data_IF_321418860593
#
_entry.id   IF_321418860593
#
_cell.length_a   1.000
_cell.length_b   1.000
_cell.length_c   1.000
_cell.angle_alpha   90.00
_cell.angle_beta   90.00
_cell.angle_gamma   90.00
#
_symmetry.space_group_name_H-M   'P 1'
#
loop_
_entity.id
_entity.type
_entity.pdbx_description
1 polymer ?
#
# COMPACT_ATOMS: atom_id res chain seq x y z
N UNK A 1 14.14 -9.29 -3.37
CA UNK A 1 13.04 -8.20 -3.02
C UNK A 1 13.31 -7.41 -1.93
N UNK A 2 13.45 -7.71 -0.39
CA UNK A 2 13.71 -6.62 0.71
C UNK A 2 14.92 -5.77 0.33
N UNK A 3 15.86 -6.31 0.20
CA UNK A 3 17.40 -4.92 -0.34
C UNK A 3 17.68 -4.08 -1.40
N UNK A 4 15.89 -4.50 -1.96
CA UNK A 4 15.51 -3.10 -3.16
C UNK A 4 14.79 -2.54 -1.90
N UNK A 5 13.56 -2.46 -2.07
CA UNK A 5 12.96 -1.76 -1.11
C UNK A 5 14.06 -1.24 0.13
N UNK A 6 14.47 -1.82 0.95
CA UNK A 6 15.59 -1.03 2.00
C UNK A 6 16.76 0.00 1.16
N UNK A 7 16.73 -0.37 0.09
CA UNK A 7 17.87 0.74 -0.56
C UNK A 7 16.46 1.73 -0.95
N UNK A 8 15.88 1.51 -1.73
CA UNK A 8 14.51 2.74 -1.93
C UNK A 8 14.18 3.40 -0.93
N UNK A 9 13.93 3.04 0.36
CA UNK A 9 13.59 3.72 1.47
C UNK A 9 14.60 3.96 2.46
N UNK A 10 15.71 3.76 2.39
CA UNK A 10 17.21 3.85 3.03
C UNK A 10 16.51 3.30 4.47
N UNK A 11 16.09 2.08 4.13
CA UNK A 11 16.40 1.35 5.69
C UNK A 11 17.74 0.80 5.79
N UNK A 12 18.17 1.17 7.00
CA UNK A 12 19.68 1.04 7.24
C UNK A 12 19.85 0.01 8.53
N UNK A 13 20.92 -1.04 8.99
CA UNK A 13 20.67 -1.37 9.82
C UNK A 13 19.61 -1.98 10.72
N UNK A 14 18.22 -2.01 10.25
CA UNK A 14 17.24 -2.60 10.91
C UNK A 14 16.64 -3.85 10.13
N UNK A 15 16.15 -4.97 11.24
CA UNK A 15 15.97 -5.84 11.37
C UNK A 15 14.39 -6.34 11.44
N UNK A 16 14.04 -7.69 10.53
CA UNK A 16 12.28 -7.53 11.00
C UNK A 16 12.89 -8.95 11.61
N UNK A 17 11.79 -9.49 12.60
CA UNK A 17 11.62 -10.83 12.70
C UNK A 17 10.48 -11.54 12.26
N UNK A 18 10.01 -12.16 11.77
CA UNK A 18 8.54 -13.03 11.36
C UNK A 18 8.40 -13.89 11.98
N UNK A 19 7.16 -14.29 12.75
CA UNK A 19 6.77 -15.58 13.45
C UNK A 19 5.61 -15.74 12.57
N UNK A 20 5.38 -17.17 12.12
CA UNK A 20 4.39 -17.70 11.55
C UNK A 20 4.03 -18.77 12.30
N UNK A 21 2.94 -18.59 12.65
CA UNK A 21 1.66 -19.40 13.31
C UNK A 21 0.93 -19.67 12.71
N UNK A 22 0.09 -20.74 12.97
CA UNK A 22 -1.32 -21.54 11.99
C UNK A 22 -2.36 -20.69 12.29
N UNK A 23 -2.38 -20.34 13.28
CA UNK A 23 -3.95 -19.18 13.47
C UNK A 23 -3.77 -18.56 15.01
N UNK A 24 -5.06 -17.54 15.13
CA UNK A 24 -4.69 -16.41 15.94
C UNK A 24 -4.70 -17.06 17.84
N UNK A 25 -5.47 -18.27 17.96
CA UNK A 25 -5.05 -19.18 18.61
C UNK A 25 -3.78 -19.54 19.52
N UNK A 26 -3.04 -19.91 18.03
CA UNK A 26 -1.26 -20.20 18.51
C UNK A 26 -0.75 -18.95 18.95
N UNK A 27 -0.76 -18.20 18.23
CA UNK A 27 -0.34 -16.56 18.29
C UNK A 27 -0.73 -15.86 19.87
N UNK A 28 -1.80 -16.56 20.12
CA UNK A 28 -2.54 -15.89 21.68
C UNK A 28 -1.49 -16.84 22.87
N UNK A 29 -1.53 -17.91 22.43
CA UNK A 29 -0.59 -18.83 23.01
C UNK A 29 0.83 -18.36 23.14
N UNK A 30 1.51 -18.09 22.31
CA UNK A 30 2.48 -17.35 22.38
C UNK A 30 3.08 -16.45 23.58
N UNK A 31 2.01 -15.21 23.33
CA UNK A 31 2.32 -14.55 24.33
C UNK A 31 1.26 -14.98 25.82
N UNK A 32 1.06 -15.69 26.30
CA UNK A 32 0.49 -15.90 26.89
C UNK A 32 -1.15 -15.47 27.17
N UNK A 33 -1.51 -15.59 26.53
CA UNK A 33 -3.37 -15.07 26.01
C UNK A 33 -3.68 -16.21 26.19
N UNK A 34 -4.58 -16.65 27.18
CA UNK A 34 -5.34 -18.15 26.76
C UNK A 34 -6.96 -17.63 26.54
N UNK A 35 -7.40 -16.42 26.63
CA UNK A 35 -8.70 -16.27 25.79
C UNK A 35 -8.61 -14.73 25.97
N UNK A 36 -9.15 -13.61 25.00
CA UNK A 36 -9.72 -12.86 25.28
C UNK A 36 -11.24 -12.48 24.14
N UNK A 37 -12.25 -12.03 25.30
CA UNK A 37 -13.10 -11.77 24.22
C UNK A 37 -13.85 -10.89 23.30
N UNK A 38 -12.51 -9.58 23.41
CA UNK A 38 -12.38 -8.99 21.72
C UNK A 38 -11.89 -10.06 20.73
N UNK A 39 -11.63 -10.78 20.57
CA UNK A 39 -10.77 -11.49 19.40
C UNK A 39 -12.27 -12.61 19.14
N UNK A 40 -13.33 -12.56 19.42
CA UNK A 40 -14.18 -13.46 19.45
C UNK A 40 -14.53 -13.44 17.92
N UNK A 41 -14.13 -14.56 17.09
CA UNK A 41 -14.95 -14.58 16.01
C UNK A 41 -13.84 -14.11 14.93
N UNK A 42 -12.68 -13.91 15.52
CA UNK A 42 -11.48 -13.67 14.56
C UNK A 42 -10.67 -14.37 14.43
N UNK A 43 -10.59 -15.16 13.08
CA UNK A 43 -10.03 -16.71 12.45
C UNK A 43 -7.86 -15.90 12.83
N UNK A 44 -8.14 -15.11 12.09
CA UNK A 44 -6.32 -14.65 12.08
C UNK A 44 -6.17 -13.54 12.17
N UNK A 45 -4.80 -12.84 12.70
CA UNK A 45 -4.25 -11.96 12.97
C UNK A 45 -3.09 -11.67 12.68
N UNK A 46 -2.73 -10.21 12.98
CA UNK A 46 -0.92 -9.65 12.19
C UNK A 46 -0.78 -9.21 13.79
N UNK A 47 -0.31 -9.81 14.49
CA UNK A 47 0.82 -8.43 15.97
C UNK A 47 2.29 -8.00 15.62
N UNK A 48 2.66 -6.76 15.85
CA UNK A 48 3.82 -6.46 15.58
C UNK A 48 4.13 -5.60 16.85
N UNK A 49 5.65 -5.77 17.56
CA UNK A 49 6.23 -4.13 18.21
C UNK A 49 7.35 -3.69 17.52
N UNK A 50 7.74 -2.97 17.88
CA UNK A 50 9.40 -2.34 17.57
C UNK A 50 10.15 -2.16 18.96
N UNK A 51 11.22 -2.72 18.84
CA UNK A 51 12.10 -1.82 19.53
C UNK A 51 13.75 -1.47 19.31
N UNK A 52 14.00 -0.12 19.36
CA UNK A 52 15.30 0.36 18.62
C UNK A 52 15.38 0.12 17.24
N UNK A 53 16.10 -0.68 16.38
CA UNK A 53 16.14 -1.20 15.39
C UNK A 53 15.50 -2.18 14.70
N UNK A 54 14.62 -3.02 15.19
CA UNK A 54 14.43 -4.18 15.25
C UNK A 54 12.88 -4.07 15.30
N UNK A 55 11.88 -4.92 14.51
CA UNK A 55 10.29 -5.21 14.13
C UNK A 55 10.28 -6.26 14.91
N UNK A 56 9.29 -6.83 15.59
CA UNK A 56 8.79 -8.03 15.64
C UNK A 56 7.10 -7.96 14.85
N UNK A 57 7.16 -8.86 14.11
CA UNK A 57 6.08 -9.30 13.36
C UNK A 57 5.78 -10.62 13.55
N UNK A 58 4.07 -11.10 14.09
CA UNK A 58 3.99 -12.04 14.56
C UNK A 58 2.50 -12.63 13.62
N UNK A 59 2.44 -13.30 12.50
CA UNK A 59 1.27 -14.00 11.93
C UNK A 59 0.68 -14.85 12.56
N UNK A 60 -0.48 -15.03 12.83
CA UNK A 60 -1.37 -16.33 13.23
C UNK A 60 -2.31 -16.52 11.94
N UNK A 61 -2.35 -16.12 10.44
CA UNK A 61 -2.84 -16.38 9.34
C UNK A 61 -2.88 -17.48 8.62
N UNK A 62 -3.58 -19.05 9.27
CA UNK A 62 -2.59 -19.81 8.64
C UNK A 62 -1.78 -20.47 7.63
N UNK A 63 -0.66 -20.00 8.24
CA UNK A 63 0.39 -19.64 7.23
C UNK A 63 1.56 -20.04 8.62
N UNK A 64 2.02 -20.85 8.70
CA UNK A 64 2.94 -21.43 9.62
C UNK A 64 4.46 -21.89 9.24
N UNK A 65 4.49 -21.46 7.62
CA UNK A 65 6.15 -21.70 7.33
C UNK A 65 5.70 -20.45 5.96
N UNK A 66 7.15 -19.81 5.94
CA UNK A 66 7.72 -18.38 5.29
C UNK A 66 7.40 -18.76 4.41
N UNK A 67 6.40 -19.45 2.94
CA UNK A 67 6.86 -20.05 1.78
C UNK A 67 5.48 -19.25 1.05
N UNK A 68 4.83 -18.66 1.79
CA UNK A 68 3.36 -17.73 1.31
C UNK A 68 3.95 -16.72 1.71
N UNK A 69 4.76 -15.55 1.12
CA UNK A 69 4.45 -14.18 1.65
C UNK A 69 4.51 -13.35 0.36
N UNK A 70 3.60 -12.65 0.95
CA UNK A 70 3.44 -11.22 -0.26
C UNK A 70 4.26 -10.13 -0.39
N UNK A 71 5.37 -9.95 -1.61
CA UNK A 71 5.94 -9.04 -1.50
C UNK A 71 5.03 -7.34 -1.50
N UNK A 72 4.08 -7.52 -1.80
CA UNK A 72 2.96 -6.06 -1.10
C UNK A 72 3.41 -5.73 0.43
N UNK A 73 2.90 -6.91 1.52
CA UNK A 73 3.23 -6.49 2.74
C UNK A 73 4.61 -6.35 2.93
N UNK A 74 5.41 -7.19 2.14
CA UNK A 74 6.84 -6.42 2.28
C UNK A 74 7.30 -5.33 2.39
N UNK A 75 6.79 -4.22 1.32
CA UNK A 75 6.75 -3.40 0.90
C UNK A 75 6.35 -2.28 2.49
N UNK A 76 4.85 -2.46 2.93
CA UNK A 76 4.42 -2.15 4.13
C UNK A 76 5.32 -2.15 5.40
N UNK A 77 5.81 -4.08 5.20
CA UNK A 77 6.87 -4.15 6.88
C UNK A 77 8.24 -3.19 6.50
N UNK A 78 8.46 -3.08 5.55
CA UNK A 78 9.81 -2.58 5.62
C UNK A 78 9.29 -1.12 5.31
N UNK A 79 8.61 -0.52 5.34
CA UNK A 79 8.45 1.01 4.94
C UNK A 79 7.97 1.16 6.45
N UNK A 80 7.25 0.46 7.28
CA UNK A 80 7.07 1.03 9.00
C UNK A 80 8.38 1.22 9.65
N UNK A 81 9.63 0.56 9.01
CA UNK A 81 10.95 0.73 9.82
C UNK A 81 11.80 2.04 9.56
N UNK A 82 11.27 2.68 9.10
CA UNK A 82 11.12 4.18 8.71
C UNK A 82 10.20 5.38 8.94
N UNK A 83 9.09 4.84 8.95
CA UNK A 83 7.97 5.34 8.95
C UNK A 83 6.82 5.15 9.45
N UNK A 84 6.39 5.98 10.59
CA UNK A 84 5.00 5.45 11.43
C UNK A 84 3.61 5.50 10.31
N UNK A 85 3.38 3.82 10.59
CA UNK A 85 2.49 4.16 9.84
C UNK A 85 0.89 4.96 9.34
N UNK A 86 0.84 5.60 10.67
CA UNK A 86 -0.07 6.81 10.88
C UNK A 86 0.31 7.89 10.50
N UNK A 87 1.29 8.22 9.79
CA UNK A 87 1.77 9.38 9.67
C UNK A 87 1.89 9.00 7.98
N UNK A 88 1.49 8.29 6.94
CA UNK A 88 1.82 7.45 5.69
C UNK A 88 0.43 8.41 4.89
N UNK A 89 0.34 9.08 3.21
CA UNK A 89 -0.82 8.87 2.95
C UNK A 89 -0.92 7.54 2.73
N UNK A 90 -2.15 6.95 3.17
CA UNK A 90 -2.65 5.36 2.75
C UNK A 90 -2.75 5.15 1.60
N UNK A 91 -3.24 5.93 0.51
CA UNK A 91 -3.46 5.50 -1.28
C UNK A 91 -2.03 5.15 -1.59
N UNK A 92 -1.02 6.38 -1.49
CA UNK A 92 0.45 6.29 -1.81
C UNK A 92 1.36 5.32 -1.32
N UNK A 93 0.95 4.64 -0.35
CA UNK A 93 1.60 3.13 0.50
C UNK A 93 1.11 2.21 -0.31
N UNK A 94 -0.31 2.19 -0.75
CA UNK A 94 -0.72 1.13 -1.60
C UNK A 94 -0.57 0.89 -2.85
N UNK A 95 -0.04 2.25 -3.68
CA UNK A 95 0.08 2.65 -4.58
C UNK A 95 1.43 1.85 -4.68
N UNK A 96 2.60 2.39 -3.60
CA UNK A 96 3.90 1.61 -3.90
C UNK A 96 3.91 0.53 -3.58
N UNK A 97 2.92 -0.45 -2.82
CA UNK A 97 2.95 -1.88 -2.10
C UNK A 97 2.92 -2.72 -3.99
N UNK A 98 1.34 -2.23 -4.38
CA UNK A 98 1.54 -2.94 -6.07
C UNK A 98 2.02 -2.43 -7.01
N UNK A 99 2.56 -1.38 -7.06
CA UNK A 99 3.47 -1.27 -8.21
C UNK A 99 4.83 -2.02 -7.93
N UNK A 100 5.75 -1.59 -6.93
CA UNK A 100 7.04 -2.67 -6.87
C UNK A 100 6.32 -3.83 -6.05
N UNK A 101 5.69 -4.78 -5.62
CA UNK A 101 5.36 -5.70 -4.91
C UNK A 101 4.62 -6.96 -5.82
N UNK A 102 3.37 -6.30 -6.51
CA UNK A 102 2.62 -6.88 -7.20
C UNK A 102 1.37 -6.86 -5.90
N UNK A 103 0.45 -8.49 -5.63
CA UNK A 103 0.19 -8.94 -4.35
C UNK A 103 -0.57 -9.98 -5.21
N UNK A 104 -0.95 -10.86 -4.33
CA UNK A 104 -1.41 -11.77 -4.13
C UNK A 104 -1.02 -12.81 -5.31
N UNK A 105 0.17 -13.00 -5.55
CA UNK A 105 0.96 -14.08 -6.74
C UNK A 105 0.37 -12.68 -8.49
N UNK A 106 -0.45 -12.01 -8.13
CA UNK A 106 -0.27 -11.13 -9.37
C UNK A 106 0.43 -10.20 -9.49
N UNK A 107 1.35 -9.51 -10.66
CA UNK A 107 2.36 -8.60 -10.92
C UNK A 107 1.27 -7.41 -10.85
N UNK A 108 1.65 -6.36 -11.22
CA UNK A 108 1.22 -5.06 -11.01
C UNK A 108 0.36 -4.97 -12.39
N UNK A 109 1.05 -5.70 -13.89
CA UNK A 109 0.02 -5.38 -14.93
C UNK A 109 -1.45 -6.26 -14.71
N UNK A 110 -1.04 -7.66 -14.41
CA UNK A 110 -2.00 -7.98 -14.48
C UNK A 110 -3.16 -7.45 -13.24
N UNK A 111 -3.03 -6.41 -12.07
CA UNK A 111 -3.69 -5.72 -11.28
C UNK A 111 -4.27 -4.60 -11.97
N UNK A 112 -3.81 -4.21 -12.59
CA UNK A 112 -4.01 -2.78 -13.60
C UNK A 112 -4.89 -3.45 -14.85
N UNK A 113 -4.91 -4.29 -15.39
CA UNK A 113 -5.70 -4.84 -16.31
C UNK A 113 -6.97 -5.05 -15.85
N UNK A 114 -7.20 -6.18 -14.50
CA UNK A 114 -8.61 -5.85 -13.76
C UNK A 114 -8.81 -4.53 -13.76
N UNK A 115 -8.10 -3.32 -13.09
CA UNK A 115 -8.89 -2.01 -12.85
C UNK A 115 -9.33 -1.34 -13.77
N UNK A 116 -8.04 -1.82 -15.14
CA UNK A 116 -9.12 -0.92 -16.38
C UNK A 116 -10.38 -1.98 -16.66
N UNK A 117 -10.07 -3.27 -17.02
CA UNK A 117 -11.72 -3.73 -17.48
C UNK A 117 -12.79 -3.42 -16.98
N UNK A 118 -12.89 -3.32 -15.17
CA UNK A 118 -13.83 -3.18 -14.41
C UNK A 118 -14.14 -1.83 -13.75
N UNK A 119 -12.90 -0.50 -13.94
CA UNK A 119 -13.63 0.82 -13.46
C UNK A 119 -13.02 1.84 -14.92
N UNK A 120 -11.88 1.83 -15.01
CA UNK A 120 -11.40 2.59 -16.17
C UNK A 120 -11.37 2.21 -17.69
N UNK A 121 -12.56 1.78 -17.74
CA UNK A 121 -13.29 1.56 -19.19
C UNK A 121 -14.63 2.52 -19.44
N UNK A 122 -14.76 2.67 -18.57
CA UNK A 122 -15.75 4.35 -18.46
C UNK A 122 -15.02 5.50 -18.24
N UNK A 123 -15.42 6.05 -19.71
CA UNK A 123 -14.59 6.99 -19.73
C UNK A 123 -15.55 8.13 -19.58
N UNK A 124 -16.96 8.24 -18.89
CA UNK A 124 -17.23 8.90 -17.88
C UNK A 124 -16.81 9.16 -16.04
N UNK A 125 -16.01 8.32 -16.23
CA UNK A 125 -15.51 8.37 -14.59
C UNK A 125 -14.50 9.85 -14.42
N UNK A 126 -15.47 10.55 -13.41
CA UNK A 126 -14.50 11.49 -12.65
C UNK A 126 -13.08 11.19 -11.65
N UNK A 127 -12.17 11.37 -11.67
CA UNK A 127 -11.22 10.82 -11.45
C UNK A 127 -10.95 11.78 -9.83
N UNK A 128 -10.94 12.57 -9.76
CA UNK A 128 -11.33 13.87 -9.06
C UNK A 128 -12.50 13.28 -7.59
N UNK A 129 -13.80 13.07 -8.40
CA UNK A 129 -14.95 12.52 -7.58
C UNK A 129 -14.52 11.33 -7.03
N UNK A 130 -13.57 10.12 -7.66
CA UNK A 130 -13.38 8.73 -7.08
C UNK A 130 -12.70 9.10 -5.45
N UNK A 131 -11.94 10.03 -5.91
CA UNK A 131 -10.72 10.35 -4.76
C UNK A 131 -11.32 10.85 -3.47
N UNK A 132 -12.57 11.33 -3.66
CA UNK A 132 -13.06 11.71 -2.35
C UNK A 132 -14.33 11.03 -2.03
N UNK A 133 -15.01 10.33 -3.23
CA UNK A 133 -15.68 9.22 -3.17
C UNK A 133 -15.10 7.46 -3.93
N UNK A 134 -14.30 7.08 -3.03
CA UNK A 134 -13.95 5.86 -3.56
C UNK A 134 -14.68 4.69 -4.06
N UNK A 135 -14.35 3.87 -5.46
CA UNK A 135 -14.70 2.89 -6.02
C UNK A 135 -13.78 1.71 -5.64
N UNK A 136 -14.60 0.31 -6.20
CA UNK A 136 -14.04 -0.86 -5.60
C UNK A 136 -13.88 -1.21 -6.95
N UNK A 137 -12.56 -2.21 -6.94
CA UNK A 137 -12.78 -3.12 -8.31
C UNK A 137 -12.10 -4.32 -7.70
N UNK A 138 -12.30 -5.94 -8.46
CA UNK A 138 -12.31 -6.52 -7.88
C UNK A 138 -10.59 -8.11 -8.86
N UNK A 139 -9.95 -7.72 -7.90
CA UNK A 139 -8.48 -9.29 -8.23
C UNK A 139 -8.99 -10.30 -7.92
N UNK A 140 -9.48 -11.46 -8.64
CA UNK A 140 -10.00 -12.40 -8.06
C UNK A 140 -11.20 -12.54 -6.96
N UNK A 141 -10.72 -12.79 -5.83
CA UNK A 141 -11.68 -12.81 -3.94
C UNK A 141 -12.07 -11.71 -3.46
N UNK A 142 -10.48 -10.55 -4.08
CA UNK A 142 -10.18 -9.14 -3.29
C UNK A 142 -10.75 -8.45 -3.83
N UNK A 143 -11.25 -7.53 -2.77
CA UNK A 143 -12.03 -5.82 -3.08
C UNK A 143 -11.03 -5.08 -3.07
N UNK A 144 -10.65 -4.03 -4.15
CA UNK A 144 -9.62 -3.60 -4.16
C UNK A 144 -10.04 -1.59 -4.65
N UNK A 145 -9.73 -0.57 -3.22
CA UNK A 145 -10.38 0.61 -4.24
C UNK A 145 -9.21 1.02 -5.18
N UNK A 146 -9.89 1.64 -6.08
CA UNK A 146 -9.49 2.43 -7.38
C UNK A 146 -8.46 3.50 -7.40
N UNK A 147 -8.73 4.11 -6.15
CA UNK A 147 -8.01 5.14 -5.89
C UNK A 147 -6.10 4.96 -5.44
N UNK A 148 -5.98 3.17 -5.37
CA UNK A 148 -4.78 2.39 -4.75
C UNK A 148 -3.95 2.59 -6.30
N UNK A 149 -4.87 2.33 -7.02
CA UNK A 149 -3.92 2.08 -9.04
C UNK A 149 -3.79 3.17 -9.19
N UNK A 150 -4.79 4.57 -8.88
CA UNK A 150 -4.19 5.44 -9.61
C UNK A 150 -3.30 6.30 -8.77
N UNK A 151 -2.78 6.15 -7.56
CA UNK A 151 -1.87 6.61 -6.52
C UNK A 151 -0.64 5.94 -7.64
N UNK A 152 -0.23 4.78 -7.94
CA UNK A 152 0.78 3.48 -8.06
C UNK A 152 1.09 4.20 -9.97
N UNK A 153 0.41 4.77 -10.80
CA UNK A 153 0.39 5.30 -11.84
C UNK A 153 0.92 6.95 -11.03
N UNK A 154 0.65 7.83 -10.27
CA UNK A 154 0.98 8.74 -9.89
C UNK A 154 2.58 8.60 -9.25
N UNK A 155 2.74 7.52 -8.32
CA UNK A 155 4.46 7.16 -7.66
C UNK A 155 4.99 7.03 -9.29
N UNK A 156 4.70 6.08 -10.21
CA UNK A 156 5.55 6.16 -11.30
C UNK A 156 6.04 7.43 -12.20
N UNK A 157 4.84 7.97 -12.53
CA UNK A 157 5.23 9.51 -13.35
C UNK A 157 6.57 9.93 -11.97
N UNK A 158 6.20 10.12 -10.61
CA UNK A 158 6.62 11.14 -9.95
C UNK A 158 8.28 10.03 -10.26
N UNK A 159 8.63 9.62 -9.74
CA UNK A 159 9.56 9.02 -9.40
C UNK A 159 10.50 8.60 -10.89
N UNK A 160 9.76 8.37 -11.71
CA UNK A 160 10.30 8.93 -13.49
C UNK A 160 11.00 10.05 -13.14
N UNK A 161 9.98 11.69 -12.84
CA UNK A 161 10.36 12.47 -12.83
C UNK A 161 11.53 13.29 -12.16
N UNK A 162 11.46 12.43 -10.88
CA UNK A 162 12.01 13.06 -9.76
C UNK A 162 12.62 12.06 -8.73
N UNK A 163 12.72 10.76 -9.20
CA UNK A 163 13.43 9.76 -8.48
C UNK A 163 12.46 9.83 -7.09
N UNK A 164 12.93 8.32 -6.47
CA UNK A 164 12.04 7.95 -4.98
C UNK A 164 11.79 9.03 -3.97
N UNK A 165 13.01 10.22 -4.02
CA UNK A 165 12.53 11.51 -3.14
C UNK A 165 11.65 12.21 -3.33
N UNK A 166 11.06 12.33 -4.51
CA UNK A 166 9.65 12.99 -4.82
C UNK A 166 8.59 11.99 -4.54
N UNK A 167 8.49 10.65 -4.87
CA UNK A 167 7.59 9.98 -4.16
C UNK A 167 7.50 9.94 -2.68
N UNK A 168 8.41 9.88 -1.87
CA UNK A 168 8.74 10.14 -0.54
C UNK A 168 8.26 11.38 -0.26
N UNK A 169 8.37 12.49 -0.77
CA UNK A 169 7.02 13.50 -0.37
C UNK A 169 5.52 13.44 0.05
N UNK A 170 5.39 12.85 -1.30
CA UNK A 170 3.66 12.54 -1.76
C UNK A 170 3.04 11.31 -0.21
N UNK A 171 3.96 10.37 -0.10
CA UNK A 171 4.27 9.56 1.10
C UNK A 171 4.25 10.00 2.17
N UNK A 172 4.44 11.11 2.43
CA UNK A 172 4.46 12.03 3.72
C UNK A 172 3.51 12.93 3.68
N UNK A 173 3.00 13.14 3.56
CA UNK A 173 1.77 14.48 2.89
C UNK A 173 1.02 14.28 4.43
N UNK A 174 1.33 13.05 4.91
CA UNK A 174 -0.07 12.38 5.94
C UNK A 174 -0.93 12.26 5.57
N UNK A 175 -1.59 11.39 6.68
CA UNK A 175 -2.94 10.59 6.36
C UNK A 175 -4.13 11.49 6.14
N UNK A 176 -5.04 10.99 5.31
CA UNK A 176 -6.13 11.68 4.72
C UNK A 176 -7.02 12.79 5.24
N UNK A 177 -7.39 13.91 4.58
CA UNK A 177 -7.84 15.07 5.01
C UNK A 177 -8.99 14.78 3.97
N UNK A 178 -10.53 15.19 4.39
CA UNK A 178 -11.40 15.89 3.42
C UNK A 178 -10.75 16.76 2.94
N UNK A 179 -11.44 16.80 1.19
CA UNK A 179 -10.74 17.39 0.25
C UNK A 179 -9.52 17.43 0.00
N UNK A 180 -8.58 16.18 0.32
CA UNK A 180 -6.99 15.67 -0.07
C UNK A 180 -6.57 17.44 -0.60
N UNK A 181 -6.79 18.54 0.02
CA UNK A 181 -6.06 19.77 0.25
C UNK A 181 -4.01 19.94 -0.37
N UNK A 182 -3.71 19.13 0.93
CA UNK A 182 -2.56 19.11 0.61
C UNK A 182 -1.59 17.97 0.19
N UNK A 183 -2.20 17.10 -0.38
CA UNK A 183 -2.12 16.05 -1.42
C UNK A 183 -2.12 16.70 -1.93
N UNK A 184 -3.29 17.14 -2.80
CA UNK A 184 -3.31 18.47 -4.36
C UNK A 184 -2.21 18.82 -4.32
N UNK A 185 -1.60 19.95 -3.16
CA UNK A 185 -0.42 20.75 -3.01
C UNK A 185 1.12 20.23 -3.30
N UNK A 186 0.85 18.92 -2.90
CA UNK A 186 2.17 18.46 -2.68
C UNK A 186 2.17 17.66 -4.57
N UNK A 187 1.09 17.20 -4.80
CA UNK A 187 1.15 16.84 -6.21
C UNK A 187 1.54 17.38 -7.13
N UNK A 188 0.85 18.88 -7.42
CA UNK A 188 1.03 19.78 -8.29
C UNK A 188 2.37 20.20 -8.19
N UNK A 189 3.24 20.52 -6.96
CA UNK A 189 4.30 20.53 -6.94
C UNK A 189 5.49 19.71 -7.82
N UNK A 190 4.90 18.40 -7.10
CA UNK A 190 5.89 17.08 -8.10
C UNK A 190 5.77 17.39 -9.58
N UNK A 191 4.57 17.51 -9.91
CA UNK A 191 4.00 16.88 -11.17
C UNK A 191 3.31 18.27 -11.96
N UNK A 192 2.87 19.18 -12.04
CA UNK A 192 2.04 19.87 -12.06
C UNK A 192 0.88 19.63 -12.07
N UNK A 193 0.60 18.47 -11.59
CA UNK A 193 -1.14 18.12 -11.54
C UNK A 193 -1.85 18.74 -10.07
N UNK A 194 -2.72 19.74 -10.28
CA UNK A 194 -3.57 20.30 -9.97
C UNK A 194 -5.27 19.27 -9.56
N UNK A 195 -5.39 19.74 -8.69
CA UNK A 195 -7.07 19.48 -8.30
C UNK A 195 -8.09 19.28 -9.68
N UNK A 196 -7.76 21.06 -10.35
CA UNK A 196 -8.36 21.18 -11.30
C UNK A 196 -8.33 20.53 -12.68
N UNK A 197 -7.09 20.03 -12.93
CA UNK A 197 -6.55 19.31 -13.82
C UNK A 197 -6.63 17.70 -13.68
N UNK A 198 -6.83 17.37 -12.44
CA UNK A 198 -6.64 15.80 -11.95
C UNK A 198 -7.63 14.70 -13.29
N UNK A 199 -8.18 14.97 -13.06
CA UNK A 199 -9.07 13.89 -14.09
C UNK A 199 -8.35 13.55 -15.10
N UNK A 200 -8.04 15.17 -15.88
CA UNK A 200 -7.40 14.92 -17.54
C UNK A 200 -6.00 13.98 -17.36
N UNK A 201 -5.61 14.11 -16.37
CA UNK A 201 -3.93 14.03 -16.24
C UNK A 201 -4.38 12.36 -15.82
N UNK A 202 -4.84 12.38 -14.94
CA UNK A 202 -5.31 10.47 -14.15
C UNK A 202 -5.48 9.78 -15.76
N UNK A 203 -6.30 10.65 -16.32
CA UNK A 203 -6.94 9.23 -17.86
C UNK A 203 -5.66 9.88 -18.87
N UNK A 204 -4.75 10.66 -18.95
CA UNK A 204 -3.60 10.20 -19.57
C UNK A 204 -2.98 8.98 -19.11
N UNK A 205 -2.51 9.05 -17.96
CA UNK A 205 -1.38 7.82 -17.05
C UNK A 205 -1.98 6.83 -17.73
N UNK A 206 -3.68 6.65 -17.17
CA UNK A 206 -4.18 5.10 -17.56
C UNK A 206 -3.89 5.10 -19.14
N UNK A 207 -4.28 5.76 -19.93
CA UNK A 207 -4.11 5.41 -21.54
C UNK A 207 -2.86 5.28 -21.51
N UNK A 208 -1.36 6.06 -20.98
CA UNK A 208 -0.28 5.78 -21.24
C UNK A 208 0.73 4.57 -20.74
N UNK A 209 -0.53 3.69 -19.62
CA UNK A 209 0.20 2.16 -18.75
C UNK A 209 0.20 1.75 -19.55
N UNK A 210 1.67 0.78 -19.64
CA UNK A 210 1.58 -0.66 -20.62
C UNK A 210 1.90 -1.63 -19.85
#
# INVERSE_FOLDING_TARGET
MAATFDRKLKSTNKIIDYYCCDNLIELEKLIGVEYKADYNGRRESVWSSSYGNRKLIVFGNNNSNFDVFDPHDLFHDRLSLVIPRSKVNKPVDEGCAYLYGGSWGLSWKEIFKSFKEQIANNKSIDWTDIKENPVTFKTGNYTNPADYIVNALLVKKIEKERGFPGVWELLNVGPFEKGNEKYYQTLEKLTGISKANYNNNVWELINNEK
#
